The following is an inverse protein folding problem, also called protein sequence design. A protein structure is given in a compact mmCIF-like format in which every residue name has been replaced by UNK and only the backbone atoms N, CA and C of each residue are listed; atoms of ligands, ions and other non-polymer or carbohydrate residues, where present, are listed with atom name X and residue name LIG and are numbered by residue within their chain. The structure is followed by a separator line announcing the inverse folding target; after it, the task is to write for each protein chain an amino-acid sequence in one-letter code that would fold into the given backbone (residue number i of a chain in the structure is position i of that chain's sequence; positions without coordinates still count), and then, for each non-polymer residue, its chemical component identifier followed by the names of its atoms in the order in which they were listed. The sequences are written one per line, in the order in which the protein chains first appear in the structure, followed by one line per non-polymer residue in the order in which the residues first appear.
data_IF_371042651103
#
_entry.id   IF_371042651103
#
_cell.length_a   1.000
_cell.length_b   1.000
_cell.length_c   1.000
_cell.angle_alpha   90.00
_cell.angle_beta   90.00
_cell.angle_gamma   90.00
#
_symmetry.space_group_name_H-M   'P 1'
#
loop_
_entity.id
_entity.type
_entity.pdbx_description
1 polymer ?
#
# COMPACT_ATOMS: atom_id res chain seq x y z
N UNK A 1 -13.76 -4.07 -13.34
CA UNK A 1 -12.75 -4.49 -12.91
C UNK A 1 -11.17 -3.52 -13.09
N UNK A 2 -10.25 -3.21 -12.70
CA UNK A 2 -8.89 -2.06 -12.51
C UNK A 2 -8.08 -2.92 -13.79
N UNK A 3 -8.00 -1.85 -14.63
CA UNK A 3 -7.42 -2.11 -16.23
C UNK A 3 -6.24 -3.39 -16.18
N UNK A 4 -5.57 -3.00 -14.15
CA UNK A 4 -3.99 -3.69 -14.34
C UNK A 4 -4.49 -5.04 -14.00
N UNK A 5 -5.38 -5.92 -14.04
CA UNK A 5 -5.70 -7.19 -13.56
C UNK A 5 -6.89 -7.61 -14.85
N UNK A 6 -7.19 -6.97 -15.98
CA UNK A 6 -8.12 -7.34 -16.90
C UNK A 6 -7.11 -8.97 -17.59
N UNK A 7 -5.69 -8.57 -17.96
CA UNK A 7 -5.05 -9.94 -18.44
C UNK A 7 -4.88 -10.74 -17.74
N UNK A 8 -5.21 -10.89 -16.53
CA UNK A 8 -4.82 -12.27 -15.83
C UNK A 8 -6.19 -12.70 -15.12
N UNK A 9 -7.54 -12.03 -15.50
CA UNK A 9 -9.06 -12.67 -15.50
C UNK A 9 -9.18 -13.97 -14.98
N UNK A 10 -8.70 -14.62 -16.48
CA UNK A 10 -8.77 -16.39 -16.49
C UNK A 10 -7.71 -17.12 -15.26
N UNK A 11 -6.58 -16.55 -14.58
CA UNK A 11 -6.18 -17.13 -13.83
C UNK A 11 -6.78 -17.01 -12.69
N UNK A 12 -7.59 -15.32 -12.29
CA UNK A 12 -8.09 -15.04 -11.15
C UNK A 12 -9.32 -16.17 -10.91
N UNK A 13 -10.16 -16.14 -11.80
CA UNK A 13 -11.35 -16.79 -11.91
C UNK A 13 -10.83 -18.55 -11.75
N UNK A 14 -9.71 -19.18 -12.14
CA UNK A 14 -9.37 -20.15 -11.73
C UNK A 14 -9.06 -20.70 -10.56
N UNK A 15 -8.37 -19.86 -9.84
CA UNK A 15 -7.54 -19.68 -8.19
C UNK A 15 -9.25 -19.42 -7.71
N UNK A 16 -10.03 -19.01 -7.84
CA UNK A 16 -11.18 -18.25 -7.18
C UNK A 16 -12.02 -19.81 -7.17
N UNK A 17 -12.02 -20.79 -8.23
CA UNK A 17 -12.78 -21.56 -8.02
C UNK A 17 -12.07 -22.85 -7.57
N UNK A 18 -11.07 -23.38 -7.34
CA UNK A 18 -10.07 -23.65 -6.44
C UNK A 18 -10.24 -23.41 -5.63
N UNK A 19 -10.32 -21.98 -4.82
CA UNK A 19 -10.19 -22.05 -3.68
C UNK A 19 -11.68 -22.31 -2.79
N UNK A 20 -12.97 -21.80 -3.83
CA UNK A 20 -14.21 -22.64 -3.38
C UNK A 20 -14.55 -23.35 -3.79
N UNK A 21 -14.08 -24.96 -3.84
CA UNK A 21 -13.59 -25.80 -3.71
C UNK A 21 -13.14 -26.21 -2.78
N UNK A 22 -12.14 -25.98 -2.44
CA UNK A 22 -11.22 -26.35 -0.97
C UNK A 22 -12.11 -25.72 0.77
N UNK A 23 -12.99 -25.02 0.19
CA UNK A 23 -14.01 -24.66 1.23
C UNK A 23 -14.88 -25.93 1.63
N UNK A 24 -15.71 -26.15 0.83
CA UNK A 24 -16.61 -27.52 0.73
C UNK A 24 -16.10 -28.41 2.15
N UNK A 25 -17.19 -28.95 2.75
CA UNK A 25 -16.59 -29.54 3.94
C UNK A 25 -15.87 -30.43 4.02
N UNK A 26 -15.44 -31.35 3.31
CA UNK A 26 -14.97 -32.72 2.81
C UNK A 26 -13.30 -32.32 2.65
N UNK A 27 -13.19 -31.49 1.56
CA UNK A 27 -11.81 -30.87 0.96
C UNK A 27 -11.48 -30.37 1.94
N UNK A 28 -12.26 -28.68 3.05
CA UNK A 28 -11.87 -28.42 3.82
C UNK A 28 -11.29 -29.46 5.16
N UNK A 29 -12.03 -30.20 5.57
CA UNK A 29 -11.18 -31.55 6.79
C UNK A 29 -10.17 -32.07 6.31
N UNK A 30 -9.54 -32.81 5.40
CA UNK A 30 -9.09 -33.08 4.30
C UNK A 30 -7.75 -32.11 4.35
N UNK A 31 -7.59 -30.87 3.81
CA UNK A 31 -6.79 -29.88 3.70
C UNK A 31 -6.35 -29.38 4.99
N UNK A 32 -7.18 -29.23 6.32
CA UNK A 32 -6.87 -28.98 7.71
C UNK A 32 -5.76 -30.09 7.95
N UNK A 33 -5.87 -31.26 7.86
CA UNK A 33 -4.90 -31.70 8.14
C UNK A 33 -3.57 -31.77 7.44
N UNK A 34 -3.16 -30.98 6.92
CA UNK A 34 -2.06 -30.17 5.47
C UNK A 34 -1.91 -29.35 6.26
N UNK A 35 -2.56 -28.24 6.67
CA UNK A 35 -2.00 -26.82 6.63
C UNK A 35 -2.86 -26.45 7.61
N UNK A 36 -3.27 -25.12 9.15
CA UNK A 36 -3.81 -24.88 9.50
C UNK A 36 -4.76 -23.42 8.69
N UNK A 37 -4.11 -23.34 7.88
CA UNK A 37 -4.21 -22.02 6.97
C UNK A 37 -5.92 -22.18 6.11
N UNK A 38 -6.64 -21.18 6.12
CA UNK A 38 -8.04 -21.78 5.66
C UNK A 38 -7.84 -21.21 4.27
N UNK A 39 -8.37 -21.46 3.02
CA UNK A 39 -8.45 -20.77 1.85
C UNK A 39 -9.45 -19.93 1.89
N UNK A 40 -9.17 -18.70 1.18
CA UNK A 40 -9.60 -17.32 1.14
C UNK A 40 -10.21 -16.89 -0.30
N UNK A 41 -11.46 -16.34 -0.40
CA UNK A 41 -12.00 -16.03 -1.97
C UNK A 41 -11.96 -14.59 -2.02
N UNK A 42 -11.73 -14.34 -3.10
CA UNK A 42 -11.46 -12.93 -3.62
C UNK A 42 -13.21 -12.18 -3.31
N UNK A 43 -12.95 -10.90 -3.35
CA UNK A 43 -14.54 -10.21 -3.46
C UNK A 43 -14.02 -9.96 -4.61
N UNK A 44 -14.80 -9.16 -5.98
CA UNK A 44 -14.49 -8.90 -7.28
C UNK A 44 -14.43 -7.51 -7.24
N UNK A 45 -14.62 -6.99 -6.18
CA UNK A 45 -14.88 -5.41 -6.22
C UNK A 45 -13.95 -4.66 -5.57
N UNK A 46 -12.79 -5.25 -4.87
CA UNK A 46 -11.55 -4.84 -4.69
C UNK A 46 -10.14 -6.02 -5.10
N UNK A 47 -9.27 -4.95 -5.48
CA UNK A 47 -8.10 -5.81 -5.68
C UNK A 47 -7.07 -5.71 -4.66
N UNK A 48 -6.85 -5.92 -3.77
CA UNK A 48 -6.18 -6.41 -2.41
C UNK A 48 -7.00 -7.59 -1.41
N UNK A 49 -8.26 -7.73 -2.38
CA UNK A 49 -8.84 -9.08 -1.76
C UNK A 49 -8.72 -10.12 -3.09
N UNK A 50 -8.29 -9.77 -4.29
CA UNK A 50 -7.51 -10.67 -5.22
C UNK A 50 -6.35 -11.06 -4.69
N UNK A 51 -5.13 -10.32 -4.56
CA UNK A 51 -3.91 -10.25 -3.80
C UNK A 51 -3.83 -11.28 -2.40
N UNK A 52 -4.46 -10.41 -1.70
CA UNK A 52 -4.98 -12.08 -0.54
C UNK A 52 -5.45 -13.29 -0.55
N UNK A 53 -6.18 -13.39 -1.36
CA UNK A 53 -6.72 -14.53 -2.42
C UNK A 53 -5.26 -15.41 -3.01
N UNK A 54 -4.53 -14.65 -3.54
CA UNK A 54 -3.33 -15.25 -4.30
C UNK A 54 -1.99 -15.70 -3.73
N UNK A 55 -2.17 -14.45 -2.98
CA UNK A 55 -1.29 -14.58 -1.37
C UNK A 55 -1.20 -15.92 -0.61
N UNK A 56 -2.64 -16.14 -0.13
CA UNK A 56 -3.03 -17.59 0.62
C UNK A 56 -2.84 -18.54 -0.33
N UNK A 57 -3.05 -18.55 -1.24
CA UNK A 57 -2.86 -19.74 -2.53
C UNK A 57 -1.23 -20.27 -2.67
N UNK A 58 -0.29 -19.46 -2.61
CA UNK A 58 1.07 -19.14 -2.62
C UNK A 58 1.47 -20.12 -1.07
N UNK A 59 0.61 -19.69 -0.32
CA UNK A 59 1.22 -20.13 0.99
C UNK A 59 0.46 -21.52 1.68
N UNK A 60 -0.81 -22.23 0.73
CA UNK A 60 -0.88 -23.13 0.39
C UNK A 60 -1.86 -24.61 -0.24
N UNK A 61 -0.33 -23.97 -1.55
CA UNK A 61 -0.55 -24.37 -2.45
C UNK A 61 -0.21 -26.01 -2.45
N UNK A 62 1.35 -26.01 -1.69
CA UNK A 62 1.37 -27.99 -0.89
C UNK A 62 0.56 -28.98 -0.82
N UNK A 63 -0.12 -27.88 0.40
CA UNK A 63 -1.14 -29.07 1.13
C UNK A 63 -1.96 -29.04 -0.16
N UNK A 64 -2.37 -28.23 -0.88
CA UNK A 64 -3.59 -28.33 -1.85
C UNK A 64 -3.59 -29.82 -2.60
N UNK A 65 -1.77 -30.20 -2.62
CA UNK A 65 -1.66 -31.32 -3.82
C UNK A 65 -2.14 -33.00 -2.83
N UNK A 66 -2.31 -32.28 -1.65
CA UNK A 66 -2.93 -33.68 -1.12
C UNK A 66 -4.35 -33.66 -1.08
N UNK A 67 -4.95 -32.84 -1.55
CA UNK A 67 -6.11 -33.27 -1.46
C UNK A 67 -6.90 -33.44 -2.79
N UNK A 68 -7.37 -34.93 -2.66
CA UNK A 68 -7.66 -35.31 -4.58
C UNK A 68 -8.46 -34.87 -4.88
N UNK A 69 -9.43 -34.39 -3.90
CA UNK A 69 -10.35 -34.03 -5.03
C UNK A 69 -10.43 -33.15 -5.56
N UNK A 70 -9.86 -32.32 -5.13
CA UNK A 70 -9.51 -30.86 -6.08
C UNK A 70 -8.47 -30.81 -7.22
N UNK A 71 -7.18 -31.92 -7.67
CA UNK A 71 -5.91 -32.43 -8.27
C UNK A 71 -6.24 -31.54 -9.51
N UNK A 72 -7.26 -31.54 -10.23
CA UNK A 72 -7.93 -31.28 -11.70
C UNK A 72 -7.93 -29.72 -11.83
N UNK A 73 -8.55 -29.30 -10.41
CA UNK A 73 -8.24 -27.84 -10.56
C UNK A 73 -6.65 -26.60 -10.03
N UNK A 74 -5.89 -28.15 -10.10
CA UNK A 74 -4.77 -27.20 -9.57
C UNK A 74 -3.82 -26.61 -10.44
N UNK A 75 -3.33 -25.13 -10.78
CA UNK A 75 -2.79 -24.53 -12.01
C UNK A 75 -1.46 -25.25 -11.71
N UNK A 76 -1.14 -25.49 -13.15
CA UNK A 76 0.00 -26.09 -13.40
C UNK A 76 0.76 -25.81 -14.43
N UNK A 77 1.98 -26.09 -14.70
CA UNK A 77 3.25 -25.59 -16.14
C UNK A 77 2.75 -24.05 -15.80
N UNK A 78 2.41 -23.55 -17.16
CA UNK A 78 2.73 -21.96 -17.98
C UNK A 78 1.51 -21.28 -16.96
N UNK A 79 -0.11 -21.78 -16.40
CA UNK A 79 -0.84 -21.64 -15.58
C UNK A 79 -0.24 -20.90 -14.08
N UNK A 80 0.57 -21.83 -13.80
CA UNK A 80 1.26 -21.86 -12.28
C UNK A 80 2.05 -21.16 -12.40
N UNK A 81 3.15 -20.85 -13.54
CA UNK A 81 4.10 -19.45 -13.54
C UNK A 81 3.35 -18.03 -13.69
N UNK A 82 2.31 -17.90 -14.31
CA UNK A 82 2.04 -16.51 -14.79
C UNK A 82 1.06 -16.30 -13.37
N UNK A 83 0.72 -16.61 -12.65
CA UNK A 83 -0.02 -16.72 -11.19
C UNK A 83 1.07 -16.19 -10.42
N UNK A 84 2.44 -16.89 -10.24
CA UNK A 84 3.24 -16.73 -9.99
C UNK A 84 3.88 -14.66 -10.25
N UNK A 85 4.19 -14.71 -11.45
CA UNK A 85 4.03 -13.53 -11.91
C UNK A 85 3.22 -12.23 -11.30
N UNK A 86 1.90 -13.03 -11.93
CA UNK A 86 0.65 -12.21 -11.14
C UNK A 86 0.93 -11.61 -9.50
N UNK A 87 1.00 -12.54 -8.94
CA UNK A 87 1.31 -12.57 -6.88
C UNK A 87 2.85 -11.28 -6.68
N UNK A 88 3.68 -11.98 -7.61
CA UNK A 88 4.82 -10.83 -7.66
C UNK A 88 4.69 -9.49 -7.83
N UNK A 89 3.82 -9.38 -9.02
CA UNK A 89 3.48 -7.50 -9.58
C UNK A 89 2.59 -7.13 -8.43
N UNK A 90 1.37 -8.17 -7.79
CA UNK A 90 0.42 -7.57 -7.11
C UNK A 90 1.15 -7.20 -5.38
N UNK A 91 2.04 -7.92 -5.42
CA UNK A 91 3.13 -8.01 -3.96
C UNK A 91 3.84 -6.06 -3.73
N UNK A 92 4.35 -6.09 -5.24
CA UNK A 92 5.13 -4.61 -5.45
C UNK A 92 4.03 -3.63 -5.37
N UNK A 93 2.78 -3.68 -5.83
CA UNK A 93 1.90 -2.73 -6.31
C UNK A 93 1.66 -2.34 -4.75
N UNK A 94 0.97 -3.25 -3.64
CA UNK A 94 0.64 -3.46 -1.94
C UNK A 94 1.90 -2.93 -1.18
N UNK A 95 3.25 -2.93 -1.68
CA UNK A 95 4.01 -2.20 -0.89
C UNK A 95 4.04 -1.24 -0.81
N UNK A 96 4.01 -0.45 -2.46
CA UNK A 96 3.62 1.40 -2.65
C UNK A 96 2.48 1.39 -1.82
N UNK A 97 1.14 0.97 -1.84
CA UNK A 97 -0.05 1.05 -1.02
C UNK A 97 0.35 1.18 0.43
N UNK A 98 0.89 0.34 0.75
CA UNK A 98 1.04 0.79 2.57
C UNK A 98 2.04 1.69 2.44
N UNK A 99 3.27 2.40 2.04
CA UNK A 99 4.13 3.10 1.64
C UNK A 99 3.57 4.54 1.59
N UNK A 100 2.75 4.94 1.19
CA UNK A 100 1.64 5.63 0.55
C UNK A 100 0.88 6.29 1.82
N UNK A 101 0.65 4.98 2.42
CA UNK A 101 -0.61 5.37 3.75
C UNK A 101 0.42 5.73 5.21
N UNK A 102 1.40 5.79 4.78
CA UNK A 102 2.43 6.53 5.74
C UNK A 102 1.76 8.10 6.50
N UNK A 103 1.78 8.31 7.69
CA UNK A 103 0.99 9.84 8.23
C UNK A 103 1.85 10.82 7.48
N UNK A 104 3.10 10.91 7.67
CA UNK A 104 4.12 12.15 7.55
C UNK A 104 4.81 11.80 5.52
N UNK A 105 3.83 10.65 4.78
CA UNK A 105 4.28 11.06 3.75
C UNK A 105 3.94 12.41 2.69
N UNK A 106 5.10 13.38 2.21
CA UNK A 106 5.06 14.54 1.65
C UNK A 106 4.73 13.93 -0.05
N UNK A 107 4.09 15.25 -0.22
CA UNK A 107 3.98 14.97 -1.88
C UNK A 107 5.22 14.73 -3.02
N UNK A 108 6.02 15.33 -2.74
CA UNK A 108 7.12 14.46 -3.19
C UNK A 108 7.52 12.98 -3.53
N UNK A 109 7.25 12.77 -2.20
CA UNK A 109 7.54 11.00 -2.18
C UNK A 109 6.35 10.59 -2.77
N UNK A 110 4.91 11.05 -2.70
CA UNK A 110 3.68 10.34 -3.65
C UNK A 110 4.23 10.52 -4.92
N UNK A 111 4.48 11.22 -5.16
CA UNK A 111 4.91 11.38 -6.75
C UNK A 111 6.12 10.51 -7.37
N UNK A 112 6.81 10.49 -6.24
CA UNK A 112 7.97 9.60 -6.77
C UNK A 112 7.56 8.38 -6.55
N UNK A 113 6.85 7.47 -5.68
CA UNK A 113 6.28 6.14 -5.80
C UNK A 113 5.61 6.03 -7.26
N UNK A 114 4.25 7.03 -7.34
CA UNK A 114 4.16 7.00 -8.61
C UNK A 114 5.08 6.85 -10.17
N UNK A 115 5.65 7.63 -10.24
CA UNK A 115 6.59 7.80 -11.11
C UNK A 115 7.15 6.20 -11.10
N UNK A 116 7.80 5.56 -10.22
CA UNK A 116 8.12 4.47 -10.30
C UNK A 116 7.02 3.01 -10.62
N UNK A 117 6.20 3.75 -10.17
CA UNK A 117 5.13 2.44 -10.52
C UNK A 117 5.06 3.45 -11.87
N UNK A 118 5.07 3.74 -12.79
CA UNK A 118 4.38 4.06 -14.22
C UNK A 118 5.31 3.66 -15.09
N UNK A 119 7.03 3.72 -14.52
CA UNK A 119 7.94 3.22 -15.09
C UNK A 119 7.76 1.43 -15.33
N UNK A 120 7.05 1.48 -14.30
CA UNK A 120 7.29 -0.55 -14.37
C UNK A 120 5.73 -1.18 -14.93
N UNK A 121 4.88 -0.07 -14.89
CA UNK A 121 3.36 -0.22 -14.99
C UNK A 121 2.61 0.31 -15.78
N UNK A 122 3.14 0.88 -16.95
CA UNK A 122 3.09 2.06 -18.32
C UNK A 122 0.92 1.92 -17.74
N UNK A 123 0.77 1.05 -18.43
CA UNK A 123 -1.24 0.61 -17.99
C UNK A 123 -1.71 1.68 -17.12
N UNK A 124 -0.94 1.91 -16.02
CA UNK A 124 -1.45 2.86 -14.86
C UNK A 124 -1.62 4.11 -15.00
N UNK A 125 -1.03 4.63 -16.19
CA UNK A 125 -0.68 6.11 -16.69
C UNK A 125 -2.14 7.05 -16.53
N UNK A 126 -3.02 6.57 -16.97
CA UNK A 126 -4.54 6.85 -17.08
C UNK A 126 -5.36 7.75 -15.37
N UNK A 127 -4.42 6.92 -14.45
CA UNK A 127 -4.60 7.61 -12.97
C UNK A 127 -3.45 7.83 -11.85
N UNK A 128 -2.05 7.38 -12.64
CA UNK A 128 -0.91 7.97 -11.89
C UNK A 128 -0.34 8.90 -12.36
N UNK A 129 -0.21 9.49 -13.89
CA UNK A 129 0.02 10.36 -14.24
C UNK A 129 -0.44 11.87 -13.11
N UNK A 130 0.59 12.71 -13.12
CA UNK A 130 0.91 14.02 -12.97
C UNK A 130 0.06 15.00 -13.76
N UNK A 131 -0.79 14.34 -15.12
CA UNK A 131 -1.23 15.06 -15.96
C UNK A 131 -2.52 14.39 -15.94
N UNK A 132 -3.05 13.21 -15.05
CA UNK A 132 -4.29 12.30 -15.28
C UNK A 132 -5.60 13.11 -15.53
N UNK A 133 -6.48 12.78 -16.12
CA UNK A 133 -7.97 13.58 -15.84
C UNK A 133 -8.53 13.40 -14.51
N UNK A 134 -7.97 12.68 -13.56
CA UNK A 134 -8.15 12.62 -12.10
C UNK A 134 -7.56 14.02 -11.59
N UNK A 135 -6.71 14.88 -11.30
CA UNK A 135 -5.74 15.28 -11.68
C UNK A 135 -6.52 17.00 -11.25
N UNK A 136 -7.15 17.41 -10.40
CA UNK A 136 -7.79 18.67 -10.07
C UNK A 136 -7.52 19.77 -10.74
N UNK A 137 -6.28 20.16 -10.10
CA UNK A 137 -5.13 21.20 -9.97
C UNK A 137 -3.50 20.84 -10.72
N UNK A 138 -3.21 20.79 -12.11
CA UNK A 138 -1.96 19.86 -12.26
C UNK A 138 -0.95 20.71 -12.08
N UNK A 139 -0.95 22.33 -12.28
CA UNK A 139 0.06 23.60 -11.85
C UNK A 139 0.26 23.32 -10.13
N UNK A 140 -0.85 23.63 -9.73
CA UNK A 140 -0.80 23.64 -8.30
C UNK A 140 -0.37 22.05 -7.55
N UNK A 141 -0.69 21.15 -7.88
CA UNK A 141 0.27 19.55 -7.55
C UNK A 141 1.19 19.55 -7.98
N UNK A 142 1.65 20.14 -9.30
CA UNK A 142 2.49 20.69 -9.20
C UNK A 142 4.09 21.32 -8.45
N UNK A 143 3.62 22.43 -8.21
CA UNK A 143 4.08 23.58 -7.62
C UNK A 143 4.51 23.05 -6.02
N UNK A 144 3.48 21.77 -5.08
CA UNK A 144 3.48 21.59 -3.89
C UNK A 144 4.39 20.17 -3.77
N UNK A 145 4.32 19.34 -5.09
CA UNK A 145 5.80 18.70 -5.57
C UNK A 145 6.98 19.24 -5.45
N UNK A 146 7.13 20.24 -6.11
CA UNK A 146 8.59 20.64 -6.29
C UNK A 146 8.64 21.64 -4.69
N UNK A 147 7.84 21.90 -3.89
CA UNK A 147 8.23 22.71 -2.75
C UNK A 147 8.36 21.41 -1.92
N UNK A 148 8.05 19.96 -2.07
CA UNK A 148 8.07 19.38 -0.74
C UNK A 148 9.21 18.55 -1.59
N UNK A 149 10.01 18.71 -2.57
CA UNK A 149 11.26 18.53 -3.13
C UNK A 149 12.39 19.21 -3.10
N UNK A 150 12.15 20.57 -2.46
CA UNK A 150 13.06 21.30 -2.64
C UNK A 150 13.80 21.52 -4.17
N UNK A 151 12.56 21.39 -4.96
CA UNK A 151 12.68 21.72 -6.50
C UNK A 151 12.74 23.49 -6.73
N UNK A 152 13.46 24.23 -7.49
CA UNK A 152 12.80 25.76 -8.26
C UNK A 152 11.19 24.99 -8.92
N UNK A 153 10.22 26.84 -8.43
CA UNK A 153 8.95 26.94 -8.64
C UNK A 153 9.04 27.87 -9.99
N UNK A 154 8.36 27.55 -11.14
CA UNK A 154 7.84 28.48 -11.72
C UNK A 154 6.47 29.71 -11.10
N UNK A 155 7.04 31.17 -11.83
CA UNK A 155 5.72 32.15 -11.50
C UNK A 155 4.77 31.84 -11.76
N UNK A 156 4.19 30.77 -12.33
CA UNK A 156 2.73 30.35 -12.80
C UNK A 156 2.49 29.26 -11.45
N UNK A 157 3.58 28.60 -11.02
CA UNK A 157 3.37 27.49 -9.69
C UNK A 157 3.45 28.17 -8.48
N UNK A 158 4.11 29.56 -8.23
CA UNK A 158 4.34 30.40 -7.06
C UNK A 158 2.73 30.55 -6.82
N UNK A 159 2.37 31.72 -8.13
CA UNK A 159 0.88 32.32 -8.46
C UNK A 159 -0.36 31.40 -7.08
N UNK A 160 -0.27 30.13 -7.74
CA UNK A 160 -1.18 28.87 -7.02
C UNK A 160 -0.99 28.74 -5.95
N UNK A 161 0.22 28.82 -4.91
CA UNK A 161 0.78 28.44 -3.72
C UNK A 161 0.21 29.98 -2.61
N UNK A 162 0.17 31.39 -3.33
CA UNK A 162 -0.12 32.22 -3.06
C UNK A 162 -1.29 32.32 -1.75
N UNK A 163 -2.42 31.85 -1.96
CA UNK A 163 -3.72 31.51 -0.96
C UNK A 163 -3.07 30.61 0.25
N UNK A 164 -2.08 29.80 0.09
CA UNK A 164 -1.84 28.48 1.19
C UNK A 164 0.06 29.65 2.21
N UNK A 165 0.29 30.81 1.22
CA UNK A 165 1.04 31.55 2.29
C UNK A 165 0.86 31.58 3.59
N UNK A 166 1.49 30.95 5.11
CA UNK A 166 1.36 31.31 6.12
C UNK A 166 1.51 32.48 6.42
N UNK A 167 0.20 33.89 6.75
CA UNK A 167 1.55 34.65 7.78
C UNK A 167 2.02 34.15 9.13
N UNK A 168 3.21 34.26 9.07
CA UNK A 168 3.57 34.30 10.25
C UNK A 168 3.13 34.74 11.76
N UNK A 169 1.99 34.67 11.99
CA UNK A 169 1.48 34.69 13.18
C UNK A 169 2.47 34.08 14.25
N UNK A 170 3.40 34.67 15.22
CA UNK A 170 4.47 34.11 15.77
C UNK A 170 3.12 32.97 16.61
N UNK A 171 3.46 31.56 16.24
CA UNK A 171 3.32 30.67 16.86
C UNK A 171 4.26 30.45 18.46
N UNK A 172 3.20 31.05 19.12
CA UNK A 172 3.57 30.67 20.75
C UNK A 172 3.47 29.17 20.60
N UNK A 173 4.89 28.56 20.79
CA UNK A 173 4.65 26.94 20.98
C UNK A 173 3.40 27.45 22.22
N UNK A 174 2.20 26.71 22.09
CA UNK A 174 1.48 25.88 23.28
C UNK A 174 2.97 24.72 24.09
N UNK A 175 3.51 25.72 24.75
CA UNK A 175 3.94 24.49 25.72
C UNK A 175 2.78 23.60 26.45
N UNK A 176 3.26 22.42 25.78
CA UNK A 176 1.84 21.49 26.44
C UNK A 176 2.40 21.40 28.38
N UNK A 177 1.40 21.44 28.89
CA UNK A 177 1.10 21.72 29.84
C UNK A 177 2.48 20.73 30.89
N UNK A 178 3.25 20.79 31.38
CA UNK A 178 3.94 19.88 31.77
C UNK A 178 3.64 18.88 32.52
N UNK A 179 3.70 17.59 32.38
CA UNK A 179 3.18 17.20 33.60
C UNK A 179 3.64 17.32 35.05
N UNK A 180 3.13 16.67 35.50
CA UNK A 180 4.10 17.16 37.57
C UNK A 180 4.71 16.14 37.34
N UNK A 181 5.22 15.37 36.89
CA UNK A 181 6.58 14.05 37.33
C UNK A 181 7.58 15.30 36.58
N UNK A 182 7.31 15.01 35.19
CA UNK A 182 8.40 16.03 34.22
C UNK A 182 8.68 17.83 34.84
N UNK A 183 7.84 17.96 35.57
CA UNK A 183 8.39 19.30 36.39
C UNK A 183 9.22 19.35 37.67
N UNK A 184 8.86 18.33 38.16
CA UNK A 184 10.00 17.68 39.64
C UNK A 184 10.94 17.32 39.16
N UNK A 185 11.31 16.22 38.05
CA UNK A 185 12.34 16.01 37.43
C UNK A 185 13.46 17.34 37.16
N UNK A 186 12.90 18.70 36.14
CA UNK A 186 13.35 19.64 36.42
C UNK A 186 13.97 20.52 37.37
N UNK A 187 13.46 20.46 38.16
CA UNK A 187 13.50 21.29 39.60
C UNK A 187 14.56 20.35 40.36
N UNK A 188 14.54 19.34 40.40
CA UNK A 188 15.71 18.34 40.66
C UNK A 188 16.98 18.42 40.01
N UNK A 189 17.16 18.23 39.22
CA UNK A 189 18.46 18.65 38.49
C UNK A 189 18.79 20.15 38.12
N UNK A 190 18.14 21.07 38.47
CA UNK A 190 18.72 22.54 38.68
C UNK A 190 19.01 23.10 40.22
N UNK A 191 18.30 21.64 40.97
CA UNK A 191 19.71 21.61 42.49
C UNK A 191 20.61 21.14 42.26
N UNK A 192 20.59 19.96 41.63
CA UNK A 192 21.97 19.35 41.95
C UNK A 192 23.30 20.30 40.98
N UNK A 193 22.72 20.97 40.03
CA UNK A 193 23.83 21.89 39.42
C UNK A 193 23.99 23.19 40.42
N UNK A 194 23.25 23.42 41.13
CA UNK A 194 23.52 24.73 42.01
C UNK A 194 24.41 24.47 42.90
N UNK A 195 24.46 22.90 43.61
CA UNK A 195 25.10 22.23 44.61
C UNK A 195 26.86 21.95 44.33
N UNK A 196 27.15 22.43 42.93
CA UNK A 196 28.24 20.96 42.88
C UNK A 196 29.66 22.64 41.91
N UNK A 197 28.99 23.62 42.40
CA UNK A 197 30.06 25.11 42.69
C UNK A 197 31.16 25.56 43.93
#
# INVERSE_FOLDING_TARGET
MCLFLSDSEDLISQIQSLMIQLRYPINAAELACHTPKKPVRANVTRWSSVFEMLDRYMEIRDAIKSVSAVDELIPRGSAHRRIVLLHQKLTELDSVCVKLQYPKRNMGEVRALFDACLEKYPIMEKHLKAGAKIVHSPIFESAVVKITSALPLSTAELKTLEPFRAQMTAQTQVEEPVDFATDILRRAKNHVDQNAG
#
